data_IF_217798372438
#
_entry.id   IF_217798372438
#
_cell.length_a   1.000
_cell.length_b   1.000
_cell.length_c   1.000
_cell.angle_alpha   90.00
_cell.angle_beta   90.00
_cell.angle_gamma   90.00
#
_symmetry.space_group_name_H-M   'P 1'
#
loop_
_entity.id
_entity.type
_entity.pdbx_description
1 polymer ?
#
# COMPACT_ATOMS: atom_id res chain seq x y z
N UNK A 1 33.59 -5.68 -41.39
CA UNK A 1 33.68 -4.69 -39.65
C UNK A 1 33.13 -3.54 -39.97
N UNK A 2 31.87 -3.34 -39.48
CA UNK A 2 31.16 -2.70 -38.95
C UNK A 2 30.63 -2.93 -37.50
N UNK A 3 30.64 -2.28 -36.54
CA UNK A 3 30.61 -2.51 -35.58
C UNK A 3 29.34 -2.15 -35.09
N UNK A 4 28.40 -2.02 -34.59
CA UNK A 4 26.80 -1.95 -34.33
C UNK A 4 27.04 -1.36 -32.95
N UNK A 5 26.52 -0.40 -32.49
CA UNK A 5 26.04 0.45 -31.08
C UNK A 5 26.71 0.58 -30.46
N UNK A 6 27.01 1.93 -29.66
CA UNK A 6 26.96 2.69 -28.89
C UNK A 6 25.46 2.84 -28.07
N UNK A 7 25.74 2.30 -27.10
CA UNK A 7 24.96 2.11 -25.92
C UNK A 7 24.72 3.25 -25.07
N UNK A 8 23.83 3.96 -25.26
CA UNK A 8 24.14 5.46 -24.27
C UNK A 8 23.68 4.96 -22.89
N UNK A 9 25.22 5.49 -22.07
CA UNK A 9 25.06 5.06 -20.24
C UNK A 9 23.29 5.90 -20.09
N UNK A 10 22.67 5.29 -19.84
CA UNK A 10 21.37 5.49 -19.53
C UNK A 10 21.64 5.52 -17.67
N UNK A 11 21.44 7.02 -17.46
CA UNK A 11 22.06 7.60 -15.82
C UNK A 11 20.61 6.49 -14.57
N UNK A 12 21.27 5.99 -14.15
CA UNK A 12 20.18 5.30 -12.89
C UNK A 12 19.03 6.08 -12.43
N UNK A 13 18.03 5.95 -11.95
CA UNK A 13 16.78 6.69 -11.52
C UNK A 13 16.90 6.40 -10.21
N UNK A 14 17.12 6.91 -9.30
CA UNK A 14 17.86 6.92 -7.66
C UNK A 14 16.14 6.52 -7.41
N UNK A 15 16.14 6.15 -6.05
CA UNK A 15 14.58 5.21 -5.57
C UNK A 15 15.77 5.68 -3.82
N UNK A 16 14.47 6.45 -3.11
CA UNK A 16 14.53 6.64 -1.35
C UNK A 16 13.66 5.74 -0.79
N UNK A 17 13.95 4.70 0.48
CA UNK A 17 12.47 4.33 0.61
C UNK A 17 12.10 5.03 2.39
N UNK A 18 11.09 5.24 2.83
CA UNK A 18 10.45 5.60 3.93
C UNK A 18 10.02 4.39 4.43
N UNK A 19 10.60 3.89 5.60
CA UNK A 19 9.89 2.79 5.75
C UNK A 19 11.07 1.67 5.66
N UNK A 20 11.32 0.68 6.23
CA UNK A 20 11.53 -0.69 5.92
C UNK A 20 10.87 -1.83 6.43
N UNK A 21 10.13 -1.80 6.74
CA UNK A 21 9.14 -3.41 7.26
C UNK A 21 8.97 -4.38 6.25
N UNK A 22 8.13 -4.89 6.21
CA UNK A 22 7.75 -6.45 5.80
C UNK A 22 8.29 -5.84 4.29
N UNK A 23 7.44 -5.22 3.99
CA UNK A 23 6.90 -4.67 2.33
C UNK A 23 8.16 -3.76 1.98
N UNK A 24 8.74 -3.20 2.94
CA UNK A 24 9.83 -2.23 2.73
C UNK A 24 10.92 -3.01 2.03
N UNK A 25 11.13 -4.16 2.74
CA UNK A 25 12.42 -4.98 2.65
C UNK A 25 12.07 -5.96 1.23
N UNK A 26 10.72 -5.83 1.13
CA UNK A 26 10.84 -6.95 0.04
C UNK A 26 10.26 -6.19 -1.33
N UNK A 27 10.17 -4.97 -1.50
CA UNK A 27 10.59 -3.77 -2.17
C UNK A 27 12.02 -3.48 -2.47
N UNK A 28 13.09 -3.41 -1.22
CA UNK A 28 14.76 -3.22 -1.41
C UNK A 28 15.15 -4.40 -1.86
N UNK A 29 14.58 -5.47 -1.22
CA UNK A 29 14.84 -6.96 -2.47
C UNK A 29 14.68 -6.98 -3.85
N UNK A 30 13.58 -6.69 -3.87
CA UNK A 30 12.96 -6.68 -5.47
C UNK A 30 13.74 -5.00 -6.39
N UNK A 31 14.50 -4.34 -5.93
CA UNK A 31 15.27 -3.62 -6.75
C UNK A 31 16.73 -4.04 -6.41
N UNK A 32 17.12 -4.42 -5.28
CA UNK A 32 18.37 -5.28 -5.46
C UNK A 32 18.26 -6.90 -6.17
N UNK A 33 17.84 -7.49 -6.62
CA UNK A 33 17.67 -8.90 -7.19
C UNK A 33 17.58 -8.51 -8.31
N UNK A 34 17.13 -7.95 -9.39
CA UNK A 34 16.70 -7.81 -10.40
C UNK A 34 18.23 -7.62 -11.05
N UNK A 35 18.45 -8.14 -12.57
CA UNK A 35 19.61 -7.47 -12.92
C UNK A 35 18.82 -6.49 -14.26
N UNK A 36 18.26 -5.57 -13.61
CA UNK A 36 18.19 -4.35 -14.40
C UNK A 36 18.71 -3.96 -15.41
N UNK A 37 19.67 -4.10 -15.67
CA UNK A 37 20.60 -4.12 -16.88
C UNK A 37 19.41 -4.70 -18.74
N UNK A 38 18.74 -6.31 -18.15
CA UNK A 38 18.71 -7.05 -18.89
C UNK A 38 16.90 -6.45 -19.51
N UNK A 39 16.55 -6.09 -18.43
CA UNK A 39 14.77 -6.08 -18.55
C UNK A 39 14.29 -4.65 -18.19
N UNK A 40 14.85 -3.78 -18.03
CA UNK A 40 14.98 -2.52 -18.07
C UNK A 40 15.47 -1.41 -18.79
N UNK A 41 14.73 -0.82 -19.61
CA UNK A 41 15.60 0.63 -20.45
C UNK A 41 15.99 1.47 -19.60
N UNK A 42 15.91 1.55 -18.36
CA UNK A 42 16.54 2.57 -17.41
C UNK A 42 16.36 1.68 -16.08
N UNK A 43 18.11 1.85 -15.59
CA UNK A 43 18.12 1.25 -14.07
C UNK A 43 17.78 2.13 -13.21
N UNK A 44 17.03 1.22 -12.24
CA UNK A 44 16.55 1.97 -10.87
C UNK A 44 17.76 1.29 -10.00
N UNK A 45 18.52 2.30 -8.55
CA UNK A 45 19.46 2.94 -7.67
C UNK A 45 17.83 3.03 -6.42
N UNK A 46 18.78 1.83 -5.63
CA UNK A 46 18.65 2.25 -4.03
C UNK A 46 19.63 3.30 -3.31
N UNK A 47 18.93 4.04 -3.17
CA UNK A 47 19.93 5.10 -2.71
C UNK A 47 20.32 5.47 -0.96
N UNK A 48 18.86 5.10 -0.38
CA UNK A 48 18.59 5.59 1.05
C UNK A 48 17.36 4.98 1.60
N UNK A 49 17.68 4.23 2.78
CA UNK A 49 16.15 3.70 3.41
C UNK A 49 15.84 4.33 4.52
N UNK A 50 14.91 4.93 5.16
CA UNK A 50 14.39 5.76 6.32
C UNK A 50 14.14 5.13 7.21
N UNK A 51 14.80 4.41 8.25
CA UNK A 51 13.69 3.42 9.74
C UNK A 51 13.85 4.50 10.68
N UNK A 52 13.58 3.81 11.89
CA UNK A 52 13.35 4.58 12.80
C UNK A 52 14.24 4.08 14.06
N UNK A 53 14.65 2.73 13.41
CA UNK A 53 15.90 2.16 14.33
C UNK A 53 16.77 1.67 13.48
N UNK A 54 18.25 2.25 12.98
CA UNK A 54 18.85 1.76 12.34
C UNK A 54 19.49 0.14 12.92
N UNK A 55 19.94 0.03 14.13
CA UNK A 55 20.55 -0.90 14.66
C UNK A 55 19.32 -2.13 14.72
N UNK A 56 18.45 -2.13 14.65
CA UNK A 56 16.92 -3.36 14.96
C UNK A 56 17.96 -4.07 13.34
N UNK A 57 17.83 -5.50 13.66
CA UNK A 57 17.99 -6.47 12.86
C UNK A 57 17.12 -6.72 11.96
N UNK A 58 17.50 -6.82 10.75
CA UNK A 58 16.50 -6.96 9.07
C UNK A 58 17.12 -8.13 8.62
N UNK A 59 16.20 -8.68 7.61
CA UNK A 59 16.46 -9.78 6.85
C UNK A 59 16.79 -9.63 5.38
N UNK A 60 17.15 -8.43 5.37
CA UNK A 60 17.89 -7.82 4.37
C UNK A 60 18.66 -7.21 4.74
N UNK A 61 20.48 -7.39 4.27
CA UNK A 61 21.87 -6.51 4.60
C UNK A 61 22.32 -5.60 3.24
N UNK A 62 20.86 -4.40 3.75
CA UNK A 62 21.65 -3.24 2.33
C UNK A 62 23.16 -2.55 2.43
N UNK A 63 23.69 -2.95 3.10
CA UNK A 63 25.00 -1.76 4.15
C UNK A 63 24.73 -0.72 4.88
N UNK A 64 25.26 -0.64 5.89
CA UNK A 64 25.03 0.47 6.92
C UNK A 64 25.51 1.88 5.93
N UNK A 65 25.52 1.99 5.23
CA UNK A 65 25.67 3.17 4.40
C UNK A 65 24.54 3.64 3.49
N UNK A 66 23.14 2.97 3.89
CA UNK A 66 22.05 3.25 2.99
C UNK A 66 20.55 3.22 4.30
N UNK A 67 21.21 2.93 5.06
CA UNK A 67 20.06 3.39 6.17
C UNK A 67 20.28 4.20 7.01
N UNK A 68 19.42 4.58 7.49
CA UNK A 68 19.52 5.88 8.65
C UNK A 68 18.13 6.02 9.10
N UNK A 69 18.12 6.97 9.83
CA UNK A 69 17.27 7.59 10.41
C UNK A 69 16.36 8.69 10.34
N UNK A 70 17.08 9.23 9.78
CA UNK A 70 17.36 10.87 8.64
C UNK A 70 16.76 11.17 7.75
N UNK A 71 14.71 11.34 7.61
CA UNK A 71 14.30 11.41 6.15
C UNK A 71 14.72 12.55 5.48
N UNK A 72 15.60 13.31 5.76
CA UNK A 72 16.07 14.72 4.54
C UNK A 72 17.30 13.42 3.98
N UNK A 73 17.86 12.51 4.24
CA UNK A 73 18.80 11.66 3.36
C UNK A 73 18.28 11.37 2.26
N UNK A 74 16.84 11.12 2.31
CA UNK A 74 15.51 10.57 1.33
C UNK A 74 15.34 12.38 0.85
N UNK A 75 14.29 13.13 1.40
CA UNK A 75 13.62 13.84 1.23
C UNK A 75 14.53 15.29 0.39
N UNK A 76 15.56 15.90 0.94
CA UNK A 76 16.78 16.91 0.58
C UNK A 76 17.91 16.18 -0.46
N UNK A 77 17.87 14.89 -0.81
CA UNK A 77 18.62 14.21 -0.90
C UNK A 77 18.64 14.32 -3.09
N UNK A 78 19.84 15.07 -3.95
CA UNK A 78 19.45 15.27 -5.27
C UNK A 78 19.59 14.01 -6.32
N UNK A 79 20.45 12.73 -5.36
CA UNK A 79 20.35 11.03 -5.97
C UNK A 79 19.19 10.89 -5.91
N UNK A 80 18.34 11.38 -5.42
CA UNK A 80 16.52 10.73 -5.35
C UNK A 80 15.66 11.27 -6.30
N UNK A 81 15.26 10.33 -7.05
CA UNK A 81 13.88 10.93 -7.90
C UNK A 81 12.73 10.09 -7.83
N UNK A 82 12.69 9.44 -6.93
CA UNK A 82 11.26 8.83 -6.69
C UNK A 82 11.71 8.53 -5.00
N UNK A 83 10.61 8.52 -4.36
CA UNK A 83 10.44 8.32 -3.17
C UNK A 83 9.22 6.98 -2.54
N UNK A 84 9.36 5.91 -2.21
CA UNK A 84 8.78 4.74 -2.02
C UNK A 84 8.30 4.64 -0.42
N UNK A 85 6.96 5.43 0.03
CA UNK A 85 6.64 5.41 1.40
C UNK A 85 5.66 4.75 1.83
N UNK A 86 6.23 3.55 2.86
CA UNK A 86 5.81 2.56 3.69
C UNK A 86 6.17 2.56 5.25
N UNK A 87 5.98 3.43 5.47
CA UNK A 87 5.84 3.99 7.13
C UNK A 87 5.08 3.23 7.62
N UNK A 88 3.82 3.32 7.31
CA UNK A 88 2.10 3.05 7.71
C UNK A 88 2.24 4.75 9.04
N UNK A 89 0.79 4.36 9.21
CA UNK A 89 0.36 6.29 10.20
C UNK A 89 -0.19 6.89 9.08
N UNK A 90 -0.97 8.28 9.91
CA UNK A 90 -0.89 9.36 9.22
C UNK A 90 0.00 10.43 9.06
N UNK A 91 0.84 10.45 10.41
CA UNK A 91 2.12 11.07 11.13
C UNK A 91 3.03 10.46 11.39
N UNK A 92 4.56 10.56 10.93
CA UNK A 92 4.97 11.48 10.46
C UNK A 92 5.09 11.44 8.78
N UNK A 93 3.98 10.72 8.31
CA UNK A 93 3.92 10.14 6.87
C UNK A 93 3.30 10.67 5.55
N UNK A 94 2.57 11.64 6.12
CA UNK A 94 1.84 12.63 5.38
C UNK A 94 3.04 13.97 4.78
N UNK A 95 3.51 14.22 6.12
CA UNK A 95 4.90 15.30 5.78
C UNK A 95 5.73 14.82 4.95
N UNK A 96 6.23 13.67 5.14
CA UNK A 96 7.23 13.20 4.53
C UNK A 96 6.83 13.57 2.82
N UNK A 97 6.09 12.77 2.50
CA UNK A 97 5.13 12.51 1.49
C UNK A 97 5.13 13.93 0.59
N UNK A 98 4.34 14.95 1.74
CA UNK A 98 3.86 16.31 1.48
C UNK A 98 5.57 17.17 1.00
N UNK A 99 6.47 16.59 1.57
CA UNK A 99 8.00 17.77 1.51
C UNK A 99 8.43 16.84 0.26
N UNK A 100 8.61 15.68 0.16
CA UNK A 100 9.09 14.95 -0.75
C UNK A 100 8.37 15.31 -2.24
N UNK A 101 7.21 15.98 -2.29
CA UNK A 101 6.72 16.11 -3.59
C UNK A 101 7.06 17.58 -3.88
N UNK A 102 7.12 18.62 -2.97
CA UNK A 102 7.31 19.72 -2.56
C UNK A 102 9.13 20.01 -3.28
N UNK A 103 9.77 19.18 -2.69
CA UNK A 103 11.09 18.94 -3.61
C UNK A 103 11.32 18.63 -4.68
N UNK A 104 10.26 18.21 -5.55
CA UNK A 104 10.06 18.26 -7.34
C UNK A 104 10.58 16.48 -6.99
N UNK A 105 10.51 15.43 -5.92
CA UNK A 105 10.67 14.07 -6.27
C UNK A 105 9.00 13.45 -6.92
N UNK A 106 9.20 12.21 -7.70
CA UNK A 106 8.05 11.29 -7.69
C UNK A 106 7.48 10.30 -6.61
N UNK A 107 6.59 10.14 -5.85
CA UNK A 107 6.21 9.52 -5.02
C UNK A 107 5.13 8.29 -5.17
N UNK A 108 5.87 7.00 -4.79
CA UNK A 108 4.68 6.09 -4.11
C UNK A 108 4.61 5.41 -2.69
N UNK A 109 3.44 5.19 -2.66
CA UNK A 109 2.61 4.81 -1.28
C UNK A 109 2.03 3.89 -1.11
N UNK A 110 2.04 2.52 0.07
CA UNK A 110 0.73 1.89 0.04
C UNK A 110 -0.08 2.21 1.83
N UNK A 111 0.42 3.27 1.54
CA UNK A 111 -0.22 4.30 3.00
C UNK A 111 -1.98 4.30 2.69
N UNK A 112 -2.74 3.59 3.46
CA UNK A 112 -4.04 3.73 2.78
C UNK A 112 -5.07 4.63 3.87
N UNK A 113 -4.31 4.99 4.78
CA UNK A 113 -4.92 5.68 5.49
C UNK A 113 -4.43 7.41 5.35
N UNK A 114 -3.51 7.71 4.89
CA UNK A 114 -2.94 9.03 4.38
C UNK A 114 -3.66 9.15 3.04
N UNK A 115 -3.83 8.20 2.81
CA UNK A 115 -4.54 8.81 0.86
C UNK A 115 -5.95 9.06 1.05
N UNK A 116 -6.31 8.32 2.18
CA UNK A 116 -8.12 8.42 2.19
C UNK A 116 -8.39 9.81 3.65
N UNK A 117 -7.38 10.18 4.35
CA UNK A 117 -7.78 11.22 4.70
C UNK A 117 -7.57 12.39 4.50
N UNK A 118 -6.17 12.61 3.55
CA UNK A 118 -5.49 13.61 2.96
C UNK A 118 -4.86 13.35 1.35
N UNK A 119 -5.36 12.60 1.14
CA UNK A 119 -4.68 12.02 -0.20
C UNK A 119 -5.12 13.03 -1.47
N UNK A 120 -6.24 13.89 -1.12
CA UNK A 120 -6.75 15.44 -2.00
C UNK A 120 -5.65 16.08 -2.51
N UNK A 121 -4.95 16.72 -1.16
CA UNK A 121 -4.19 17.32 -0.44
C UNK A 121 -2.73 16.67 -1.70
N UNK A 122 -2.55 15.69 -1.17
CA UNK A 122 -0.82 15.35 -1.73
C UNK A 122 -0.79 15.52 -3.81
N UNK A 123 -2.28 14.43 -4.04
CA UNK A 123 -2.21 14.92 -5.52
C UNK A 123 -2.46 16.05 -5.80
N UNK A 124 -3.10 17.26 -5.13
CA UNK A 124 -3.12 18.73 -5.52
C UNK A 124 -1.40 19.11 -5.69
N UNK A 125 -0.75 19.02 -4.22
CA UNK A 125 0.94 19.27 -3.87
C UNK A 125 1.58 18.66 -5.54
N UNK A 126 1.28 17.18 -5.91
CA UNK A 126 1.96 16.75 -6.92
C UNK A 126 1.91 17.76 -8.33
N UNK A 127 0.16 17.35 -8.31
CA UNK A 127 0.36 18.37 -9.81
C UNK A 127 0.88 20.03 -9.81
N UNK A 128 0.87 20.90 -8.48
CA UNK A 128 1.40 22.19 -8.98
C UNK A 128 3.13 21.90 -9.11
N UNK A 129 3.60 20.69 -8.66
CA UNK A 129 4.82 21.03 -8.60
C UNK A 129 5.55 19.85 -9.72
N UNK A 130 4.74 19.40 -10.76
CA UNK A 130 4.78 18.77 -11.98
C UNK A 130 5.22 17.45 -11.49
N UNK A 131 4.94 16.89 -10.30
CA UNK A 131 5.31 15.38 -10.14
C UNK A 131 4.36 13.99 -10.12
N UNK A 132 4.62 13.29 -9.83
CA UNK A 132 3.67 11.94 -9.83
C UNK A 132 3.44 11.45 -8.56
N UNK A 133 2.54 11.00 -8.37
CA UNK A 133 1.92 10.40 -6.69
C UNK A 133 1.55 9.09 -7.29
N UNK A 134 1.92 7.95 -6.95
CA UNK A 134 1.41 6.69 -7.24
C UNK A 134 0.98 5.91 -5.73
N UNK A 135 -0.34 5.23 -5.53
CA UNK A 135 -0.49 4.53 -4.72
C UNK A 135 -1.39 3.45 -4.49
N UNK A 136 -1.13 2.64 -6.17
CA UNK A 136 -1.89 1.11 -6.06
C UNK A 136 -1.85 0.19 -4.75
N UNK A 137 -0.57 0.33 -4.23
CA UNK A 137 -0.41 -0.47 -3.27
C UNK A 137 -1.48 -0.63 -1.57
N UNK A 138 -1.97 0.92 -1.79
CA UNK A 138 -2.87 1.26 -0.91
C UNK A 138 -4.10 0.24 -0.36
N UNK A 139 -4.61 -0.43 -1.61
CA UNK A 139 -6.32 -0.75 -2.04
C UNK A 139 -5.77 -1.85 -2.61
N UNK A 140 -6.40 -2.87 -2.29
CA UNK A 140 -6.23 -4.55 -2.79
C UNK A 140 -4.99 -5.18 -2.92
N UNK A 141 -3.88 -4.72 -2.49
CA UNK A 141 -2.42 -4.92 -2.52
C UNK A 141 -1.90 -5.43 -3.69
N UNK A 142 -1.60 -6.60 -4.22
CA UNK A 142 -1.26 -6.75 -5.59
C UNK A 142 -2.23 -6.76 -6.56
N UNK A 143 -3.63 -6.84 -6.25
CA UNK A 143 -4.62 -6.51 -7.70
C UNK A 143 -4.70 -5.42 -8.35
N UNK A 144 -4.39 -5.35 -9.35
CA UNK A 144 -4.36 -3.85 -10.02
C UNK A 144 -6.10 -3.21 -9.32
N UNK A 145 -6.11 -2.24 -9.04
CA UNK A 145 -7.68 -1.45 -9.20
C UNK A 145 -7.36 -0.43 -9.01
N UNK A 146 -6.63 0.80 -8.87
CA UNK A 146 -6.09 1.92 -9.08
C UNK A 146 -5.88 2.47 -10.73
N UNK A 147 -5.02 1.69 -11.18
CA UNK A 147 -4.82 1.91 -12.10
C UNK A 147 -5.73 1.60 -13.15
N UNK A 148 -6.25 0.39 -12.83
CA UNK A 148 -7.87 0.58 -14.25
C UNK A 148 -8.81 1.56 -14.25
N UNK A 149 -9.50 1.82 -12.67
CA UNK A 149 -10.20 2.59 -12.38
C UNK A 149 -9.47 4.37 -12.93
N UNK A 150 -8.39 4.84 -12.97
CA UNK A 150 -7.80 6.14 -13.76
C UNK A 150 -7.36 6.02 -14.84
N UNK A 151 -6.96 4.85 -15.34
CA UNK A 151 -6.95 4.95 -16.98
C UNK A 151 -7.79 3.82 -18.07
N UNK A 152 -7.57 3.03 -17.55
CA UNK A 152 -8.78 2.15 -18.71
C UNK A 152 -9.61 2.23 -18.68
N UNK A 153 -10.84 2.55 -17.02
CA UNK A 153 -12.22 2.49 -17.04
C UNK A 153 -12.44 4.20 -16.93
N UNK A 154 -11.78 4.69 -17.66
CA UNK A 154 -11.92 6.30 -17.53
C UNK A 154 -13.25 6.70 -18.92
N UNK A 155 -13.63 6.34 -19.81
CA UNK A 155 -14.33 6.43 -20.32
C UNK A 155 -15.79 5.42 -19.99
N UNK A 156 -15.83 5.06 -19.32
CA UNK A 156 -17.02 3.95 -18.37
C UNK A 156 -17.52 4.74 -17.44
N UNK A 157 -19.08 4.60 -16.83
CA UNK A 157 -19.98 5.09 -15.86
C UNK A 157 -19.81 4.11 -14.97
N UNK A 158 -18.88 3.87 -14.01
CA UNK A 158 -19.18 2.89 -12.79
C UNK A 158 -20.47 3.29 -11.94
N UNK A 159 -20.90 1.63 -12.12
CA UNK A 159 -22.51 1.80 -11.56
C UNK A 159 -22.63 1.47 -9.87
N UNK A 160 -21.69 0.53 -9.61
CA UNK A 160 -21.37 0.09 -8.26
C UNK A 160 -20.01 -0.66 -8.38
N UNK A 161 -19.35 -1.36 -7.29
CA UNK A 161 -18.33 -1.64 -6.31
C UNK A 161 -18.78 -2.56 -5.09
N UNK A 162 -18.45 -3.52 -5.33
CA UNK A 162 -18.48 -4.93 -4.13
C UNK A 162 -17.83 -5.14 -4.55
N UNK A 163 -16.74 -5.59 -3.21
CA UNK A 163 -15.72 -5.87 -3.21
C UNK A 163 -14.98 -6.81 -1.80
N UNK A 164 -14.11 -8.01 -2.11
CA UNK A 164 -13.29 -8.04 -0.66
C UNK A 164 -12.59 -7.56 -0.58
N UNK A 165 -12.17 -6.71 0.29
CA UNK A 165 -11.28 -6.08 0.28
C UNK A 165 -10.19 -5.78 1.71
N UNK A 166 -10.39 -6.68 2.75
CA UNK A 166 -9.77 -6.69 4.09
C UNK A 166 -9.42 -8.36 4.09
N UNK A 167 -8.18 -8.61 4.14
CA UNK A 167 -7.61 -10.67 4.32
C UNK A 167 -7.87 -10.93 5.20
N UNK A 168 -7.63 -10.19 6.45
CA UNK A 168 -8.13 -10.75 8.33
C UNK A 168 -9.55 -11.03 8.45
N UNK A 169 -10.63 -10.21 8.20
CA UNK A 169 -11.98 -11.05 7.79
C UNK A 169 -12.18 -11.72 7.04
N UNK A 170 -11.92 -11.82 5.75
CA UNK A 170 -12.21 -13.04 4.90
C UNK A 170 -11.81 -14.35 4.46
N UNK A 171 -10.68 -14.35 5.89
CA UNK A 171 -9.94 -15.12 6.33
C UNK A 171 -11.14 -15.92 7.58
N UNK A 172 -10.96 -15.12 8.41
CA UNK A 172 -12.01 -15.13 9.64
C UNK A 172 -13.38 -15.63 9.18
N UNK A 173 -14.37 -15.25 8.40
CA UNK A 173 -15.75 -15.37 7.76
C UNK A 173 -15.33 -16.91 7.34
N UNK A 174 -14.10 -17.01 6.34
CA UNK A 174 -13.69 -18.22 5.40
C UNK A 174 -14.11 -19.69 6.27
N UNK A 175 -13.26 -19.33 7.35
CA UNK A 175 -12.73 -20.42 8.45
C UNK A 175 -14.31 -20.66 9.45
N UNK A 176 -14.47 -19.90 9.63
CA UNK A 176 -15.96 -19.67 10.84
C UNK A 176 -17.11 -20.72 10.12
N UNK A 177 -17.27 -20.50 8.14
CA UNK A 177 -18.05 -21.41 7.32
C UNK A 177 -17.84 -22.50 7.07
N UNK A 178 -16.60 -22.92 6.80
CA UNK A 178 -16.00 -24.23 6.39
C UNK A 178 -15.75 -25.02 7.91
N UNK A 179 -15.88 -24.49 9.27
CA UNK A 179 -15.35 -25.41 10.64
C UNK A 179 -16.54 -24.99 10.90
N UNK A 180 -17.41 -24.21 10.94
CA UNK A 180 -18.91 -24.54 12.07
C UNK A 180 -18.81 -23.40 13.46
N UNK A 181 -17.23 -23.01 13.44
CA UNK A 181 -16.26 -22.45 14.43
C UNK A 181 -16.77 -20.72 14.79
N UNK A 182 -17.14 -20.62 16.14
CA UNK A 182 -17.07 -19.36 16.57
C UNK A 182 -16.25 -18.29 16.96
N UNK A 183 -16.23 -16.95 16.16
CA UNK A 183 -15.74 -15.58 15.93
C UNK A 183 -14.26 -15.62 17.00
N UNK A 184 -14.33 -15.62 18.04
CA UNK A 184 -13.45 -15.88 18.95
C UNK A 184 -12.90 -16.91 19.12
N UNK A 185 -12.86 -18.38 18.71
CA UNK A 185 -11.46 -19.21 18.24
C UNK A 185 -10.98 -19.26 17.45
N UNK A 186 -11.67 -18.87 16.38
CA UNK A 186 -11.25 -18.36 14.80
C UNK A 186 -10.31 -16.86 14.97
N UNK A 187 -10.30 -16.18 15.74
CA UNK A 187 -9.73 -15.10 15.72
C UNK A 187 -8.35 -15.02 16.62
N UNK A 188 -8.61 -16.26 17.49
CA UNK A 188 -7.62 -16.17 18.67
C UNK A 188 -6.39 -17.35 17.55
N UNK A 189 -6.74 -18.20 17.03
CA UNK A 189 -6.40 -18.39 15.57
C UNK A 189 -5.28 -17.96 14.53
N UNK A 190 -6.28 -17.16 14.26
CA UNK A 190 -6.29 -16.11 12.89
C UNK A 190 -4.58 -15.51 13.81
N UNK A 191 -4.76 -14.68 14.97
CA UNK A 191 -3.85 -14.41 15.51
C UNK A 191 -2.59 -15.11 15.95
N UNK A 192 -2.55 -16.58 15.99
CA UNK A 192 -1.31 -17.25 16.35
C UNK A 192 -0.74 -17.64 14.71
N UNK A 193 -1.46 -17.57 13.91
CA UNK A 193 -0.91 -18.03 12.56
C UNK A 193 -0.55 -16.47 11.73
N UNK A 194 -0.43 -15.36 12.60
CA UNK A 194 -0.06 -13.79 12.14
C UNK A 194 -1.11 -13.21 11.04
N UNK A 195 -2.24 -13.90 10.60
CA UNK A 195 -3.39 -13.39 10.20
C UNK A 195 -4.16 -12.09 10.41
N UNK A 196 -4.25 -12.12 11.58
CA UNK A 196 -4.20 -10.81 12.51
C UNK A 196 -3.24 -10.70 13.77
N UNK A 197 -3.76 -8.97 13.77
CA UNK A 197 -3.16 -8.79 15.05
C UNK A 197 -3.03 -8.56 16.21
N UNK A 198 -2.64 -8.33 17.25
CA UNK A 198 -2.79 -8.70 18.37
C UNK A 198 -3.97 -7.34 19.08
N UNK A 199 -3.83 -6.02 18.24
CA UNK A 199 -5.38 -5.53 18.10
C UNK A 199 -5.82 -5.64 16.95
N UNK A 200 -6.34 -6.52 16.42
CA UNK A 200 -7.25 -6.68 15.06
C UNK A 200 -8.58 -5.37 14.94
N UNK A 201 -8.81 -4.57 15.92
CA UNK A 201 -9.83 -3.48 15.60
C UNK A 201 -9.92 -2.74 14.61
N UNK A 202 -8.72 -2.76 13.71
CA UNK A 202 -9.04 -1.99 12.48
C UNK A 202 -9.59 -2.88 11.36
N UNK A 203 -9.31 -4.23 11.58
CA UNK A 203 -9.81 -5.20 10.54
C UNK A 203 -10.87 -5.95 10.54
N UNK A 204 -11.63 -6.18 12.19
CA UNK A 204 -12.36 -6.93 12.29
C UNK A 204 -13.45 -5.70 12.72
N UNK A 205 -13.55 -4.44 13.14
CA UNK A 205 -14.16 -3.40 13.17
C UNK A 205 -14.41 -2.95 11.34
N UNK A 206 -13.64 -3.20 10.80
CA UNK A 206 -14.01 -3.48 9.38
C UNK A 206 -13.65 -1.38 8.88
N UNK A 207 -12.46 -1.39 9.48
CA UNK A 207 -12.13 0.42 9.54
C UNK A 207 -11.26 0.45 8.21
N UNK A 208 -10.16 -0.70 7.94
CA UNK A 208 -8.88 -0.84 6.84
C UNK A 208 -10.16 -1.13 5.75
N UNK A 209 -11.68 -1.92 5.87
CA UNK A 209 -12.30 -2.00 4.48
C UNK A 209 -12.65 -0.64 4.16
N UNK A 210 -13.53 0.08 5.53
CA UNK A 210 -13.07 1.37 4.83
C UNK A 210 -12.95 2.69 4.32
N UNK A 211 -11.78 2.46 5.07
CA UNK A 211 -11.01 3.57 3.86
C UNK A 211 -10.14 2.76 2.63
N UNK A 212 -9.98 1.59 2.92
CA UNK A 212 -9.96 1.58 0.85
C UNK A 212 -11.28 1.07 0.33
N UNK A 213 -12.63 1.00 0.41
CA UNK A 213 -13.91 1.46 0.03
C UNK A 213 -13.75 3.19 -0.32
N UNK A 214 -13.70 3.89 0.53
CA UNK A 214 -13.35 5.52 0.83
C UNK A 214 -12.49 5.78 -0.47
N UNK A 215 -11.60 4.97 -0.57
CA UNK A 215 -10.87 5.22 -1.52
C UNK A 215 -11.19 5.10 -3.19
N UNK A 216 -12.02 3.64 -3.30
CA UNK A 216 -12.88 3.26 -4.22
C UNK A 216 -13.27 3.95 -4.68
N UNK A 217 -14.27 4.51 -4.09
CA UNK A 217 -15.37 5.13 -4.16
C UNK A 217 -15.41 6.67 -5.06
N UNK A 218 -13.62 7.17 -4.38
CA UNK A 218 -13.57 8.65 -4.75
C UNK A 218 -13.03 8.30 -6.30
N UNK A 219 -12.40 7.01 -6.38
CA UNK A 219 -11.61 6.93 -7.75
C UNK A 219 -12.93 6.33 -9.12
N UNK A 220 -13.88 5.32 -8.42
CA UNK A 220 -15.03 5.47 -9.55
C UNK A 220 -15.87 6.52 -9.64
N UNK A 221 -16.31 7.31 -8.55
CA UNK A 221 -17.61 8.11 -8.64
C UNK A 221 -16.96 9.84 -8.90
N UNK A 222 -15.41 9.69 -9.36
CA UNK A 222 -14.70 11.02 -8.86
C UNK A 222 -15.49 12.23 -8.26
N UNK A 223 -15.84 12.13 -7.03
CA UNK A 223 -15.94 12.55 -5.53
C UNK A 223 -15.60 12.52 -4.70
N UNK A 224 -15.46 13.72 -3.80
CA UNK A 224 -14.51 13.01 -2.06
C UNK A 224 -15.83 12.64 -1.47
N UNK A 225 -15.49 11.47 -0.78
CA UNK A 225 -15.98 10.24 0.05
C UNK A 225 -15.91 10.55 1.45
N UNK A 226 -15.84 11.40 2.45
CA UNK A 226 -15.63 11.50 4.06
C UNK A 226 -15.77 10.53 4.46
N UNK A 227 -14.94 9.60 5.44
CA UNK A 227 -15.46 8.13 5.98
C UNK A 227 -15.96 8.29 6.39
N UNK A 228 -16.58 9.22 7.25
CA UNK A 228 -17.69 9.51 8.38
C UNK A 228 -19.25 9.15 7.47
N UNK A 229 -19.15 9.49 6.28
CA UNK A 229 -19.83 9.00 5.50
C UNK A 229 -20.58 7.78 4.71
N UNK A 230 -19.58 6.75 5.06
CA UNK A 230 -19.54 5.33 4.89
C UNK A 230 -20.00 4.51 5.99
N UNK A 231 -21.22 4.01 6.01
CA UNK A 231 -22.14 2.89 6.70
C UNK A 231 -21.03 1.89 6.96
N UNK A 232 -20.60 1.53 8.32
CA UNK A 232 -19.54 0.40 8.64
C UNK A 232 -19.74 -0.67 10.09
N UNK A 233 -19.60 -1.61 9.32
CA UNK A 233 -20.48 -2.55 10.02
C UNK A 233 -19.49 -3.87 10.16
N UNK A 234 -19.11 -4.37 11.62
CA UNK A 234 -18.29 -5.58 11.44
C UNK A 234 -18.24 -6.64 11.34
N UNK A 235 -17.28 -7.78 12.13
CA UNK A 235 -17.63 -9.17 11.95
C UNK A 235 -17.93 -9.81 13.33
N UNK A 236 -17.82 -9.25 14.20
CA UNK A 236 -18.26 -9.42 15.55
C UNK A 236 -19.69 -10.52 15.87
N UNK A 237 -19.98 -9.96 15.66
CA UNK A 237 -21.54 -10.31 15.85
C UNK A 237 -22.15 -11.00 15.23
N UNK A 238 -21.11 -12.00 13.93
CA UNK A 238 -21.22 -12.99 13.11
C UNK A 238 -21.10 -14.02 13.58
N UNK A 239 -22.19 -15.23 13.95
CA UNK A 239 -21.91 -16.78 14.53
C UNK A 239 -21.90 -17.45 13.74
N UNK A 240 -21.77 -19.12 14.32
CA UNK A 240 -21.62 -20.19 13.02
C UNK A 240 -23.38 -20.69 13.16
N UNK A 241 -24.27 -20.11 13.67
CA UNK A 241 -25.89 -20.23 13.52
C UNK A 241 -26.19 -19.53 12.23
N UNK A 242 -25.66 -18.24 11.82
CA UNK A 242 -25.64 -17.73 11.44
C UNK A 242 -25.19 -17.42 9.61
N UNK A 243 -23.59 -18.88 9.06
CA UNK A 243 -23.56 -19.35 8.19
C UNK A 243 -24.02 -20.37 8.30
N UNK A 244 -25.01 -20.94 9.37
CA UNK A 244 -25.89 -22.22 8.79
C UNK A 244 -26.76 -22.23 8.01
N UNK A 245 -27.88 -20.58 8.67
CA UNK A 245 -28.92 -20.37 8.15
C UNK A 245 -28.48 -20.10 6.77
N UNK A 246 -27.48 -19.15 6.75
CA UNK A 246 -26.94 -18.58 5.48
C UNK A 246 -27.12 -19.65 4.19
N UNK A 247 -26.33 -21.15 4.50
CA UNK A 247 -26.01 -22.25 3.53
C UNK A 247 -27.89 -22.87 3.38
N UNK A 248 -28.49 -22.60 4.69
CA UNK A 248 -29.71 -23.76 3.81
C UNK A 248 -30.20 -22.39 2.75
N UNK A 249 -29.96 -21.30 2.91
CA UNK A 249 -31.00 -20.20 1.70
C UNK A 249 -29.75 -20.19 0.97
N UNK A 250 -29.03 -20.71 0.47
CA UNK A 250 -28.02 -20.93 -0.57
C UNK A 250 -26.90 -19.71 -0.69
N UNK A 251 -26.36 -19.43 0.82
CA UNK A 251 -25.71 -18.24 0.81
C UNK A 251 -24.41 -18.34 1.81
N UNK A 252 -23.53 -17.70 1.10
CA UNK A 252 -22.02 -17.95 2.40
C UNK A 252 -21.57 -16.62 2.94
#
# INVERSE_FOLDING_TARGET
>A
MMGVSGQANVSAVGVGLLGLGVVGSAVAKALLSRDQSKERKIPLALVSAVVRDPNKLRSIDLGQSIVTDDPQAVIDNNSVSIVVELMGGENPAFDYISSSLKAGKHVVTANKEVMCKRGNELLRIAADNNVELKYEASVGGGIPIIGPLTNDLVANRIQSIRAIINGTTNFILTKMAYEGADFDDVLAEAQSLGYAEADPTADVDGFDAMYKLSVLARLAYHTEMPVEGIHREGIRDIHSKDFRYAGELGFT
#
